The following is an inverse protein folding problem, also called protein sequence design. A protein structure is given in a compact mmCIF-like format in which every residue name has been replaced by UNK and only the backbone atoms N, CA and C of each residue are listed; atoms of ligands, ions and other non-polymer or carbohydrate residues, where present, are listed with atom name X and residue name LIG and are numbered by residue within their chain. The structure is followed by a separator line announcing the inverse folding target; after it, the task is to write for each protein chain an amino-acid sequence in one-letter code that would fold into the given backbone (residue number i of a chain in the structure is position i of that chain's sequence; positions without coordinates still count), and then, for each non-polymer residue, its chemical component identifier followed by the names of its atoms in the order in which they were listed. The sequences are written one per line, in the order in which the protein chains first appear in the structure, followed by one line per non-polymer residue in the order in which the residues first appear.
data_IF_321222771105
#
_entry.id   IF_321222771105
#
_cell.length_a   1.000
_cell.length_b   1.000
_cell.length_c   1.000
_cell.angle_alpha   90.00
_cell.angle_beta   90.00
_cell.angle_gamma   90.00
#
_symmetry.space_group_name_H-M   'P 1'
#
loop_
_entity.id
_entity.type
_entity.pdbx_description
1 polymer ?
#
# COMPACT_ATOMS: atom_id res chain seq x y z
N UNK A 1 -14.69 -9.86 9.42
CA UNK A 1 -14.70 -8.58 8.85
C UNK A 1 -13.67 -7.64 9.57
N UNK A 2 -13.31 -6.77 8.31
CA UNK A 2 -12.35 -5.90 9.00
C UNK A 2 -12.83 -5.11 9.19
N UNK A 3 -13.87 -4.49 9.43
CA UNK A 3 -14.61 -3.38 9.11
C UNK A 3 -13.77 -2.30 10.12
N UNK A 4 -13.82 -1.29 10.04
CA UNK A 4 -12.90 0.06 10.59
C UNK A 4 -11.30 -0.56 10.86
N UNK A 5 -10.77 -1.30 9.92
CA UNK A 5 -9.55 -1.29 9.57
C UNK A 5 -9.13 -0.04 8.99
N UNK A 6 -8.52 0.42 9.28
CA UNK A 6 -8.00 1.78 8.16
C UNK A 6 -6.59 1.54 7.43
N UNK A 7 -6.45 1.68 6.43
CA UNK A 7 -5.39 1.64 5.82
C UNK A 7 -5.21 3.29 5.11
N UNK A 8 -3.84 3.62 4.82
CA UNK A 8 -3.82 5.00 4.55
C UNK A 8 -2.55 4.73 3.14
N UNK A 9 -3.10 5.37 2.60
CA UNK A 9 -2.51 5.36 0.76
C UNK A 9 -1.14 7.08 0.91
N UNK A 10 -0.65 6.84 0.56
CA UNK A 10 0.69 8.25 0.11
C UNK A 10 0.98 7.64 -0.95
N UNK A 11 0.86 9.29 -1.72
CA UNK A 11 1.51 9.23 -3.23
C UNK A 11 2.63 9.98 -3.21
N UNK A 12 3.87 9.61 -3.85
CA UNK A 12 4.80 10.43 -3.59
C UNK A 12 5.39 10.18 -5.53
N UNK A 13 5.58 11.52 -6.29
CA UNK A 13 5.76 11.11 -7.49
C UNK A 13 7.17 12.18 -7.80
N UNK A 14 8.08 11.59 -8.19
CA UNK A 14 9.30 12.04 -8.68
C UNK A 14 9.43 11.67 -10.07
N UNK A 15 9.93 12.97 -10.83
CA UNK A 15 9.81 12.90 -12.18
C UNK A 15 9.12 11.92 -13.16
N UNK A 16 9.31 10.58 -13.70
CA UNK A 16 8.48 9.79 -14.14
C UNK A 16 8.04 8.42 -13.28
N UNK A 17 8.27 8.50 -11.74
CA UNK A 17 7.71 7.51 -10.88
C UNK A 17 6.98 7.44 -10.16
N UNK A 18 5.89 7.60 -9.74
CA UNK A 18 5.18 7.25 -8.88
C UNK A 18 5.26 5.99 -7.61
N UNK A 19 5.10 6.61 -6.58
CA UNK A 19 5.37 5.71 -5.55
C UNK A 19 3.94 5.73 -4.54
N UNK A 20 3.57 4.65 -4.21
CA UNK A 20 2.57 4.78 -3.51
C UNK A 20 3.15 3.33 -2.21
N UNK A 21 2.70 3.75 -0.80
CA UNK A 21 2.91 3.67 0.26
C UNK A 21 1.47 3.14 0.84
N UNK A 22 1.10 2.23 1.32
CA UNK A 22 0.14 1.89 2.25
C UNK A 22 0.52 1.79 3.38
N UNK A 23 -0.37 1.97 4.54
CA UNK A 23 0.65 1.91 6.03
C UNK A 23 -0.78 1.82 6.98
N UNK A 24 -0.62 0.55 7.36
CA UNK A 24 -1.66 0.09 8.55
C UNK A 24 -1.22 0.77 9.68
N UNK A 25 -1.94 1.82 10.56
CA UNK A 25 -1.48 2.53 11.50
C UNK A 25 -1.76 1.25 12.94
N UNK A 26 -2.32 0.59 12.96
CA UNK A 26 -2.80 -0.71 14.00
C UNK A 26 -1.32 -1.19 14.10
N UNK A 27 -0.61 -1.44 13.23
CA UNK A 27 0.73 -2.64 13.29
C UNK A 27 1.96 -1.87 12.59
N UNK A 28 1.67 -1.12 11.96
CA UNK A 28 3.13 -0.13 11.86
C UNK A 28 3.35 -0.64 10.45
N UNK A 29 3.15 -1.45 10.01
CA UNK A 29 3.77 -2.49 8.78
C UNK A 29 3.03 -1.27 7.96
N UNK A 30 4.02 -1.59 6.98
CA UNK A 30 4.19 -0.53 5.13
C UNK A 30 4.49 -1.25 4.00
N UNK A 31 3.64 -0.93 2.92
CA UNK A 31 4.20 -1.49 1.67
C UNK A 31 4.38 -0.43 0.89
N UNK A 32 5.00 -0.96 -0.34
CA UNK A 32 5.51 0.05 -1.42
C UNK A 32 5.20 -0.11 -2.71
N UNK A 33 4.53 0.34 -3.27
CA UNK A 33 4.88 -0.20 -4.53
C UNK A 33 5.09 1.31 -5.53
N UNK A 34 6.05 0.74 -6.71
CA UNK A 34 6.11 1.73 -7.67
C UNK A 34 5.41 1.74 -8.72
N UNK A 35 5.63 2.45 -9.88
CA UNK A 35 4.95 2.47 -10.79
C UNK A 35 4.91 3.94 -11.87
N UNK A 36 5.27 3.84 -13.00
CA UNK A 36 5.00 5.01 -14.02
C UNK A 36 4.36 6.34 -13.47
N UNK A 37 4.85 7.53 -13.02
CA UNK A 37 3.86 8.72 -13.00
C UNK A 37 2.71 9.25 -13.68
N UNK A 38 2.34 7.94 -14.75
CA UNK A 38 0.94 8.13 -15.45
C UNK A 38 0.11 7.03 -15.33
N UNK A 39 0.66 6.08 -14.44
CA UNK A 39 -0.45 4.90 -13.99
C UNK A 39 -1.13 5.86 -12.89
N UNK A 40 -2.59 4.94 -13.21
CA UNK A 40 -4.11 5.18 -12.53
C UNK A 40 -3.64 5.02 -11.11
N UNK A 41 -3.85 5.70 -10.14
CA UNK A 41 -3.47 6.18 -8.85
C UNK A 41 -4.28 5.31 -8.39
N UNK A 42 -5.70 4.71 -8.81
CA UNK A 42 -5.84 3.69 -8.22
C UNK A 42 -5.67 2.40 -8.45
N UNK A 43 -4.98 2.09 -9.56
CA UNK A 43 -3.97 0.63 -9.65
C UNK A 43 -3.00 0.55 -8.17
N UNK A 44 -2.36 1.99 -8.26
CA UNK A 44 -1.10 2.11 -7.35
C UNK A 44 -1.32 1.75 -6.23
N UNK A 45 -2.73 2.63 -5.85
CA UNK A 45 -3.28 2.27 -4.40
C UNK A 45 -3.39 0.73 -3.76
N UNK A 46 -4.66 0.20 -5.23
CA UNK A 46 -4.53 -1.10 -4.70
C UNK A 46 -3.53 -2.17 -5.20
N UNK A 47 -2.62 -1.99 -5.91
CA UNK A 47 -1.09 -2.72 -5.56
C UNK A 47 -0.88 -2.75 -4.21
N UNK A 48 -0.61 -1.47 -3.74
CA UNK A 48 -0.33 -1.26 -2.20
C UNK A 48 -0.82 -1.89 -1.17
N UNK A 49 -2.38 -2.11 -1.57
CA UNK A 49 -3.12 -2.49 -0.43
C UNK A 49 -2.73 -4.07 -0.30
N UNK A 50 -2.57 -4.69 -1.69
CA UNK A 50 -2.48 -5.89 -1.66
C UNK A 50 -0.68 -6.77 -0.78
N UNK A 51 -0.28 -5.77 -1.61
CA UNK A 51 1.21 -6.27 -0.84
C UNK A 51 1.02 -5.70 0.79
N UNK A 52 0.17 -4.90 0.97
CA UNK A 52 -0.09 -4.99 3.00
C UNK A 52 -0.48 -6.16 3.46
N UNK A 53 -1.67 -6.21 2.30
CA UNK A 53 -2.13 -7.74 2.90
C UNK A 53 -1.84 -8.87 2.95
N UNK A 54 -0.66 -9.25 2.21
CA UNK A 54 0.25 -10.43 2.21
C UNK A 54 0.98 -10.12 3.22
N UNK A 55 2.03 -8.84 3.51
CA UNK A 55 2.66 -8.71 4.52
C UNK A 55 2.21 -8.80 5.64
N UNK A 56 0.84 -8.63 6.15
CA UNK A 56 -0.05 -8.48 7.13
C UNK A 56 -0.01 -9.89 7.16
N UNK A 57 -0.93 -10.82 6.62
CA UNK A 57 -1.15 -12.01 6.64
C UNK A 57 0.39 -12.99 6.91
N UNK A 58 1.55 -12.82 6.08
CA UNK A 58 2.75 -13.40 6.72
C UNK A 58 3.08 -13.37 8.15
N UNK A 59 3.31 -12.19 8.54
CA UNK A 59 3.49 -11.56 9.69
C UNK A 59 2.92 -12.77 10.90
N UNK A 60 1.37 -12.68 10.54
CA UNK A 60 -0.11 -13.39 11.31
C UNK A 60 0.78 -14.45 11.39
N UNK A 61 1.62 -15.66 11.15
CA UNK A 61 1.59 -16.75 11.61
C UNK A 61 1.79 -17.63 10.27
N UNK A 62 2.09 -17.58 9.11
CA UNK A 62 2.50 -18.08 8.43
C UNK A 62 4.14 -18.14 8.00
#
# INVERSE_FOLDING_TARGET
MSAGRQIFIEFVIQGNVAKATAIDPASGIEACVMGPANAPKAALADAARRKLEFLMKKKDGN
#
